data_IF_968555751389
#
_entry.id   IF_968555751389
#
_cell.length_a   1.000
_cell.length_b   1.000
_cell.length_c   1.000
_cell.angle_alpha   90.00
_cell.angle_beta   90.00
_cell.angle_gamma   90.00
#
_symmetry.space_group_name_H-M   'P 1'
#
loop_
_entity.id
_entity.type
_entity.pdbx_description
1 polymer ?
#
# COMPACT_ATOMS: atom_id res chain seq x y z
N UNK A 1 41.26 20.14 19.74
CA UNK A 1 40.20 18.96 20.45
C UNK A 1 39.22 19.93 20.62
N UNK A 2 39.61 20.86 21.27
CA UNK A 2 37.98 21.86 21.73
C UNK A 2 37.31 22.10 20.82
N UNK A 3 37.42 22.42 19.68
CA UNK A 3 36.39 22.72 18.41
C UNK A 3 35.85 21.57 17.85
N UNK A 4 35.91 20.33 17.96
CA UNK A 4 34.94 19.46 17.71
C UNK A 4 34.14 18.90 18.44
N UNK A 5 34.00 18.95 19.97
CA UNK A 5 33.52 18.71 20.77
C UNK A 5 32.34 19.88 20.88
N UNK A 6 32.19 21.04 20.62
CA UNK A 6 31.70 22.63 20.22
C UNK A 6 31.05 21.77 19.20
N UNK A 7 31.27 21.66 17.57
CA UNK A 7 30.17 20.77 16.45
C UNK A 7 29.61 19.94 16.91
N UNK A 8 29.53 19.01 17.69
CA UNK A 8 28.61 17.64 18.00
C UNK A 8 27.68 18.07 19.08
N UNK A 9 28.14 19.11 20.03
CA UNK A 9 27.16 19.54 21.24
C UNK A 9 26.31 20.14 20.24
N UNK A 10 26.64 21.10 19.47
CA UNK A 10 25.60 22.40 18.42
C UNK A 10 24.82 21.37 17.41
N UNK A 11 25.55 20.11 17.10
CA UNK A 11 24.53 19.16 15.89
C UNK A 11 23.84 18.49 16.86
N UNK A 12 24.28 17.70 18.22
CA UNK A 12 23.10 17.21 19.00
C UNK A 12 22.52 18.26 19.41
N UNK A 13 22.70 19.42 19.95
CA UNK A 13 21.69 20.39 20.18
C UNK A 13 20.35 20.69 18.89
N UNK A 14 20.76 21.22 17.82
CA UNK A 14 20.03 21.33 17.46
C UNK A 14 19.23 19.67 16.50
N UNK A 15 19.78 18.61 16.70
CA UNK A 15 18.71 17.44 16.45
C UNK A 15 17.78 17.39 17.36
N UNK A 16 18.24 17.64 18.84
CA UNK A 16 16.79 17.27 19.74
C UNK A 16 16.16 18.98 19.30
N UNK A 17 16.43 19.89 19.18
CA UNK A 17 15.25 20.38 18.72
C UNK A 17 14.17 20.24 17.55
N UNK A 18 14.87 19.81 16.67
CA UNK A 18 14.16 19.05 15.51
C UNK A 18 13.16 17.99 15.66
N UNK A 19 13.45 16.96 16.86
CA UNK A 19 12.61 15.99 17.32
C UNK A 19 11.52 16.62 18.35
N UNK A 20 11.95 17.49 18.84
CA UNK A 20 10.91 18.28 19.66
C UNK A 20 9.61 18.81 18.54
N UNK A 21 10.26 19.34 17.56
CA UNK A 21 9.05 19.70 16.59
C UNK A 21 8.50 18.34 15.94
N UNK A 22 9.41 17.38 15.65
CA UNK A 22 8.43 16.29 15.10
C UNK A 22 7.51 15.75 16.09
N UNK A 23 7.73 15.39 17.03
CA UNK A 23 6.90 15.12 18.31
C UNK A 23 5.84 15.72 18.39
N UNK A 24 5.98 17.00 18.42
CA UNK A 24 4.87 18.51 18.51
C UNK A 24 4.04 18.08 17.23
N UNK A 25 4.15 17.87 15.88
CA UNK A 25 3.71 17.42 15.06
C UNK A 25 2.99 16.25 14.56
N UNK A 26 3.51 15.26 15.49
CA UNK A 26 2.76 13.74 15.51
C UNK A 26 1.98 13.36 16.23
N UNK A 27 1.83 14.15 17.34
CA UNK A 27 1.57 14.52 19.05
C UNK A 27 -0.04 15.03 19.05
N UNK A 28 -0.62 16.11 17.71
CA UNK A 28 -1.30 17.52 17.81
C UNK A 28 -1.77 17.28 16.42
N UNK A 29 -2.92 17.18 16.05
CA UNK A 29 -3.56 17.13 15.02
C UNK A 29 -3.32 18.99 14.87
N UNK A 30 -3.54 19.80 16.07
CA UNK A 30 -3.72 21.44 15.75
C UNK A 30 -2.59 22.04 15.59
N UNK A 31 -1.50 21.28 15.33
CA UNK A 31 -0.07 22.21 15.29
C UNK A 31 0.12 21.78 13.86
N UNK A 32 -0.56 20.64 12.94
CA UNK A 32 -0.61 20.65 11.57
C UNK A 32 -1.49 21.82 10.85
N UNK A 33 -2.81 22.04 11.19
CA UNK A 33 -3.52 23.56 11.01
C UNK A 33 -3.12 24.20 11.22
N UNK A 34 -2.33 24.95 12.14
CA UNK A 34 -1.47 25.92 11.86
C UNK A 34 -0.50 26.58 11.44
N UNK A 35 0.63 25.49 10.55
CA UNK A 35 1.13 25.72 9.89
C UNK A 35 1.00 25.94 8.22
N UNK A 36 -0.47 25.24 8.49
CA UNK A 36 -1.41 25.66 6.64
C UNK A 36 -1.73 27.12 7.10
N UNK A 37 -2.26 27.40 7.98
CA UNK A 37 -3.17 28.89 7.93
C UNK A 37 -2.49 30.05 7.68
N UNK A 38 -0.95 29.99 8.16
CA UNK A 38 -0.56 31.22 8.09
C UNK A 38 -0.23 31.56 6.85
N UNK A 39 0.01 31.12 5.78
CA UNK A 39 0.27 31.34 4.58
C UNK A 39 -1.41 32.42 3.73
N UNK A 40 -2.52 31.94 4.44
CA UNK A 40 -3.84 32.76 3.89
C UNK A 40 -3.40 33.81 4.08
N UNK A 41 -3.29 34.36 5.24
CA UNK A 41 -3.63 35.79 6.25
C UNK A 41 -2.63 36.76 5.38
N UNK A 42 -1.62 36.51 4.65
CA UNK A 42 -0.41 37.91 3.98
C UNK A 42 -1.06 37.95 2.63
N UNK A 43 -2.18 37.89 2.38
CA UNK A 43 -2.70 38.18 0.53
C UNK A 43 -3.74 39.27 1.22
N UNK A 44 -4.47 39.67 2.39
CA UNK A 44 -5.40 40.65 2.59
C UNK A 44 -5.71 41.53 3.08
N UNK A 45 -4.32 42.07 3.33
CA UNK A 45 -4.61 43.65 3.80
C UNK A 45 -4.08 44.60 2.94
N UNK A 46 -4.05 44.80 1.39
CA UNK A 46 -3.98 45.95 0.89
C UNK A 46 -5.65 45.93 -0.18
N UNK A 47 -6.27 46.48 0.14
CA UNK A 47 -7.38 47.61 -0.12
C UNK A 47 -8.59 47.84 0.70
N UNK A 48 -8.36 48.74 1.44
CA UNK A 48 -9.48 49.51 1.92
C UNK A 48 -9.00 50.64 2.31
N UNK A 49 -9.37 51.60 1.38
CA UNK A 49 -9.81 53.08 1.70
C UNK A 49 -10.80 53.87 1.09
N UNK A 50 -11.85 54.01 1.84
CA UNK A 50 -12.51 55.24 1.35
C UNK A 50 -14.23 55.17 0.41
N UNK A 51 -14.66 55.47 1.03
CA UNK A 51 -16.53 56.11 0.73
C UNK A 51 -16.35 57.09 0.34
N UNK A 52 -17.06 57.86 -0.19
CA UNK A 52 -18.85 58.42 0.14
C UNK A 52 -20.11 58.85 -0.79
N UNK A 53 -21.18 58.23 0.15
CA UNK A 53 -22.33 58.44 -0.49
C UNK A 53 -22.89 59.47 -1.20
N UNK A 54 -23.66 59.11 -1.86
CA UNK A 54 -25.42 59.84 -1.69
C UNK A 54 -26.12 59.72 -2.82
N UNK A 55 -27.70 59.10 -2.32
CA UNK A 55 -28.52 59.56 -2.17
C UNK A 55 -30.01 59.60 -4.19
N UNK A 56 -30.63 58.59 -3.92
CA UNK A 56 -32.16 59.22 -4.58
C UNK A 56 -32.48 59.10 -6.04
N UNK A 57 -33.51 58.09 -5.92
CA UNK A 57 -34.59 58.59 -6.83
C UNK A 57 -35.47 57.57 -8.27
N UNK A 58 -36.15 56.84 -8.05
CA UNK A 58 -37.96 56.87 -8.93
C UNK A 58 -37.88 56.20 -10.11
N UNK A 59 -38.67 55.17 -10.68
CA UNK A 59 -39.42 55.29 -11.77
C UNK A 59 -40.07 55.95 -12.09
N UNK A 60 -39.74 55.68 -13.99
CA UNK A 60 -40.96 54.73 -14.25
C UNK A 60 -41.35 53.95 -15.55
N UNK A 61 -42.26 53.41 -16.07
CA UNK A 61 -43.09 52.94 -16.80
C UNK A 61 -42.60 52.84 -18.67
N UNK A 62 -42.89 51.59 -19.12
CA UNK A 62 -42.58 51.26 -20.77
C UNK A 62 -43.74 52.35 -21.57
N UNK A 63 -43.57 51.80 -22.78
CA UNK A 63 -44.53 50.65 -23.46
C UNK A 63 -43.74 49.90 -24.81
N UNK A 64 -44.11 48.75 -24.86
CA UNK A 64 -44.31 48.04 -26.10
C UNK A 64 -43.93 48.93 -27.66
N UNK A 65 -43.78 47.82 -28.97
CA UNK A 65 -43.79 47.44 -29.74
C UNK A 65 -43.00 46.08 -30.68
N UNK A 66 -43.82 45.69 -31.36
CA UNK A 66 -43.34 44.67 -32.28
C UNK A 66 -42.07 44.36 -33.24
N UNK A 67 -42.02 42.99 -33.27
CA UNK A 67 -41.51 42.12 -34.65
C UNK A 67 -39.82 41.75 -35.04
N UNK A 68 -39.58 41.09 -34.80
CA UNK A 68 -38.38 40.43 -35.36
C UNK A 68 -37.88 38.91 -35.24
N UNK A 69 -38.37 37.87 -35.87
CA UNK A 69 -37.75 36.54 -35.82
C UNK A 69 -36.24 36.14 -35.85
N UNK A 70 -35.56 36.03 -34.57
CA UNK A 70 -34.74 35.01 -35.11
C UNK A 70 -34.04 34.35 -34.02
N UNK A 71 -34.02 32.45 -34.34
CA UNK A 71 -33.72 31.93 -33.39
C UNK A 71 -32.72 31.85 -32.87
N UNK A 72 -32.52 31.89 -31.20
CA UNK A 72 -31.27 31.52 -30.72
C UNK A 72 -31.44 30.54 -29.28
N UNK A 73 -30.87 30.03 -29.54
CA UNK A 73 -30.83 28.56 -28.13
C UNK A 73 -30.41 29.33 -27.11
N UNK A 74 -31.75 28.66 -26.27
CA UNK A 74 -31.44 29.02 -25.04
C UNK A 74 -30.84 27.66 -24.25
N UNK A 75 -29.46 27.81 -23.64
CA UNK A 75 -28.85 26.54 -22.67
C UNK A 75 -29.12 26.93 -21.79
N UNK A 76 -29.23 26.44 -21.00
CA UNK A 76 -29.61 26.33 -19.46
C UNK A 76 -28.63 26.33 -19.04
N UNK A 77 -28.57 27.35 -17.69
CA UNK A 77 -27.53 28.08 -16.93
C UNK A 77 -28.08 27.85 -15.75
N UNK A 78 -28.27 26.87 -14.87
CA UNK A 78 -28.41 26.45 -13.67
C UNK A 78 -27.68 25.04 -13.33
N UNK A 79 -27.24 24.88 -12.27
CA UNK A 79 -26.29 23.96 -11.70
C UNK A 79 -25.15 23.58 -11.79
N UNK A 80 -24.13 23.80 -11.68
CA UNK A 80 -22.75 23.50 -11.89
C UNK A 80 -22.07 23.97 -10.89
N UNK A 81 -21.91 24.32 -9.50
CA UNK A 81 -21.51 24.94 -8.76
C UNK A 81 -20.96 24.19 -7.67
N UNK A 82 -21.20 23.22 -7.54
CA UNK A 82 -20.59 22.51 -6.79
C UNK A 82 -20.03 20.95 -6.27
N UNK A 83 -19.74 20.83 -7.63
CA UNK A 83 -18.53 19.77 -7.97
C UNK A 83 -17.21 19.69 -8.16
N UNK A 84 -16.76 21.24 -8.20
CA UNK A 84 -15.10 21.57 -8.48
C UNK A 84 -14.40 21.58 -7.61
N UNK A 85 -15.07 22.09 -6.57
CA UNK A 85 -14.45 22.22 -4.86
C UNK A 85 -13.98 20.82 -4.28
N UNK A 86 -15.23 19.70 -4.42
CA UNK A 86 -14.86 18.42 -3.85
C UNK A 86 -13.60 17.82 -4.50
N UNK A 87 -13.31 17.66 -6.04
CA UNK A 87 -12.71 17.10 -6.88
C UNK A 87 -11.31 17.89 -6.74
N UNK A 88 -11.01 18.87 -6.21
CA UNK A 88 -10.13 19.90 -5.81
C UNK A 88 -9.46 19.09 -4.29
N UNK A 89 -10.21 19.37 -3.80
CA UNK A 89 -9.84 18.68 -2.10
C UNK A 89 -9.47 17.49 -2.05
N UNK A 90 -10.06 16.77 -2.96
CA UNK A 90 -9.42 15.04 -2.90
C UNK A 90 -8.29 15.20 -3.62
N UNK A 91 -8.09 15.46 -4.60
CA UNK A 91 -6.65 15.94 -5.39
C UNK A 91 -5.54 16.59 -4.41
N UNK A 92 -5.98 17.53 -3.86
CA UNK A 92 -5.25 18.37 -2.60
C UNK A 92 -4.74 17.20 -1.74
N UNK A 93 -6.11 16.43 -0.95
CA UNK A 93 -5.34 15.43 0.07
C UNK A 93 -4.33 13.91 -0.10
N UNK A 94 -4.54 13.50 -1.41
CA UNK A 94 -3.85 12.78 -2.26
C UNK A 94 -2.39 13.08 -1.98
N UNK A 95 -2.18 14.72 -3.06
CA UNK A 95 -1.20 14.72 -2.94
C UNK A 95 -0.62 15.33 -2.10
N UNK A 96 -0.81 15.82 -0.85
CA UNK A 96 -0.47 16.10 0.31
C UNK A 96 0.08 14.83 1.46
N UNK A 97 -0.40 13.75 0.81
CA UNK A 97 -0.74 12.56 1.49
C UNK A 97 0.99 11.93 0.66
N UNK A 98 1.37 11.97 -0.54
CA UNK A 98 2.03 11.75 -1.61
C UNK A 98 3.72 12.85 -0.96
N UNK A 99 3.41 13.90 -1.07
CA UNK A 99 4.59 14.58 -0.38
C UNK A 99 4.59 14.74 1.48
N UNK A 100 4.02 14.87 2.26
CA UNK A 100 4.63 13.82 3.19
C UNK A 100 5.00 12.97 3.05
N UNK A 101 4.55 11.25 2.47
CA UNK A 101 5.11 10.31 2.62
C UNK A 101 6.63 10.41 2.01
N UNK A 102 7.23 11.42 0.29
CA UNK A 102 8.03 11.59 0.16
C UNK A 102 9.34 12.48 0.96
N UNK A 103 8.57 13.15 1.43
CA UNK A 103 9.10 14.50 2.38
C UNK A 103 9.91 13.20 3.67
N UNK A 104 9.20 12.66 4.14
CA UNK A 104 10.09 11.29 5.72
C UNK A 104 10.56 10.61 4.60
N UNK A 105 10.44 10.32 3.23
CA UNK A 105 11.57 8.87 2.50
C UNK A 105 12.70 10.07 2.04
N UNK A 106 12.50 11.41 2.00
CA UNK A 106 13.82 12.15 1.51
C UNK A 106 14.78 12.87 2.79
N UNK A 107 14.18 12.43 4.00
CA UNK A 107 14.90 12.39 5.14
C UNK A 107 15.49 11.65 5.43
N UNK A 108 14.90 10.38 5.51
CA UNK A 108 15.45 8.96 5.76
C UNK A 108 16.70 8.74 4.72
N UNK A 109 16.53 8.94 3.53
CA UNK A 109 17.58 8.92 2.51
C UNK A 109 18.87 10.04 2.46
N UNK A 110 18.55 11.11 3.63
CA UNK A 110 19.17 11.88 3.79
C UNK A 110 20.59 11.45 5.21
N UNK A 111 19.43 10.68 6.20
CA UNK A 111 20.37 10.43 7.59
C UNK A 111 21.28 8.85 6.72
N UNK A 112 20.98 8.06 6.02
CA UNK A 112 21.29 7.28 5.51
C UNK A 112 22.38 7.43 4.50
N UNK A 113 22.69 8.37 4.28
CA UNK A 113 23.83 9.08 3.33
C UNK A 113 24.75 9.70 4.03
N UNK A 114 24.87 9.48 5.49
CA UNK A 114 25.90 9.97 6.21
C UNK A 114 26.14 9.07 7.46
N UNK A 115 25.88 7.66 7.16
CA UNK A 115 26.48 6.81 7.89
C UNK A 115 27.01 5.84 6.88
N UNK A 116 27.23 6.07 5.75
CA UNK A 116 27.70 4.89 4.94
C UNK A 116 29.26 5.32 4.40
N UNK A 117 29.60 7.00 4.72
CA UNK A 117 30.84 7.25 4.69
C UNK A 117 31.99 6.45 5.77
N UNK A 118 32.40 5.35 5.33
CA UNK A 118 33.77 4.35 6.73
C UNK A 118 33.01 3.35 6.88
N UNK A 119 33.30 2.30 6.07
CA UNK A 119 34.28 1.14 6.52
C UNK A 119 33.97 -0.09 5.04
N UNK A 120 34.66 0.01 4.30
CA UNK A 120 35.63 -1.34 3.97
C UNK A 120 35.87 -2.45 4.72
N UNK A 121 35.15 -3.20 4.87
CA UNK A 121 36.06 -4.79 5.61
C UNK A 121 36.11 -5.84 4.69
N UNK A 122 37.12 -6.87 4.24
CA UNK A 122 37.46 -7.36 3.38
C UNK A 122 36.38 -8.99 3.54
N UNK A 123 35.52 -9.05 2.61
CA UNK A 123 35.12 -10.49 2.35
C UNK A 123 36.12 -11.47 2.73
N UNK A 124 35.09 -12.55 3.81
CA UNK A 124 35.86 -13.43 4.23
C UNK A 124 34.61 -14.84 3.89
N UNK A 125 34.93 -15.47 3.12
CA UNK A 125 34.46 -16.60 2.70
C UNK A 125 32.97 -17.20 3.94
N UNK A 126 31.70 -17.38 3.17
CA UNK A 126 30.61 -18.20 4.26
C UNK A 126 31.12 -19.68 4.86
N UNK A 127 30.90 -19.48 5.75
CA UNK A 127 30.44 -21.24 6.53
C UNK A 127 28.99 -21.18 6.94
N UNK A 128 28.73 -22.16 6.00
CA UNK A 128 27.30 -22.81 6.35
C UNK A 128 27.29 -23.10 7.87
N UNK A 129 26.11 -22.41 8.51
CA UNK A 129 25.08 -22.98 9.70
C UNK A 129 24.75 -24.45 9.80
N UNK A 130 24.99 -24.99 9.87
CA UNK A 130 23.78 -26.44 10.12
C UNK A 130 23.51 -26.40 10.68
N UNK A 131 22.07 -26.12 10.93
CA UNK A 131 21.59 -26.77 11.99
C UNK A 131 20.95 -28.22 12.03
N UNK A 132 21.14 -29.01 12.91
CA UNK A 132 21.21 -30.45 12.70
C UNK A 132 19.24 -30.53 13.27
N UNK A 133 18.84 -31.19 12.33
CA UNK A 133 17.50 -31.52 12.53
C UNK A 133 17.60 -32.96 11.65
N UNK A 134 17.18 -34.45 12.06
CA UNK A 134 17.21 -35.48 11.93
C UNK A 134 16.23 -35.42 10.04
N UNK A 135 17.14 -35.97 9.35
CA UNK A 135 16.39 -35.83 7.88
C UNK A 135 15.58 -37.37 8.01
N UNK A 136 14.20 -36.77 7.88
CA UNK A 136 13.29 -37.79 7.63
C UNK A 136 13.42 -38.08 5.51
N UNK A 137 14.15 -39.12 5.36
CA UNK A 137 14.18 -39.33 3.72
C UNK A 137 12.79 -39.69 3.18
N UNK A 138 12.03 -39.25 2.63
CA UNK A 138 11.00 -39.25 2.11
C UNK A 138 11.21 -38.36 0.42
N UNK A 139 10.95 -39.77 -0.07
CA UNK A 139 10.99 -39.76 -1.88
C UNK A 139 11.22 -38.16 -2.61
N UNK A 140 12.14 -37.93 -2.69
CA UNK A 140 13.12 -36.79 -4.05
C UNK A 140 12.00 -36.96 -5.47
N UNK A 141 10.98 -36.41 -5.10
CA UNK A 141 10.73 -35.93 -6.72
C UNK A 141 10.98 -34.49 -6.69
N UNK A 142 11.73 -33.96 -7.34
CA UNK A 142 12.29 -32.54 -8.12
C UNK A 142 11.50 -31.94 -8.49
N UNK A 143 11.28 -30.49 -7.59
CA UNK A 143 10.41 -29.75 -7.64
C UNK A 143 11.50 -28.49 -7.82
N UNK A 144 12.61 -28.35 -8.12
CA UNK A 144 13.00 -27.04 -8.56
C UNK A 144 12.76 -26.29 -9.58
N UNK A 145 11.60 -26.41 -10.31
CA UNK A 145 11.32 -25.88 -11.40
C UNK A 145 10.61 -24.18 -11.04
N UNK A 146 10.01 -24.20 -9.68
CA UNK A 146 9.29 -23.12 -9.20
C UNK A 146 10.44 -21.76 -8.56
N UNK A 147 11.17 -22.31 -8.45
CA UNK A 147 12.01 -21.32 -7.68
C UNK A 147 12.67 -20.16 -8.27
N UNK A 148 12.42 -19.05 -7.88
CA UNK A 148 13.42 -18.02 -8.59
C UNK A 148 14.73 -17.16 -8.08
N UNK A 149 15.73 -17.69 -8.93
CA UNK A 149 16.76 -16.86 -8.78
C UNK A 149 17.18 -15.56 -8.15
N UNK A 150 17.85 -15.22 -6.97
CA UNK A 150 18.11 -13.70 -6.54
C UNK A 150 18.47 -13.02 -7.30
N UNK A 151 18.53 -12.12 -8.06
CA UNK A 151 19.26 -11.03 -9.25
C UNK A 151 20.10 -9.98 -8.56
N UNK A 152 20.18 -10.04 -7.64
CA UNK A 152 20.57 -8.63 -6.52
C UNK A 152 20.02 -8.13 -5.08
N UNK A 153 19.52 -8.89 -3.97
CA UNK A 153 18.86 -9.00 -3.02
C UNK A 153 17.27 -8.23 -3.57
N UNK A 154 16.66 -9.34 -4.00
CA UNK A 154 15.55 -9.40 -5.07
C UNK A 154 14.34 -10.24 -4.09
N UNK A 155 15.07 -10.85 -2.99
CA UNK A 155 14.10 -11.88 -2.44
C UNK A 155 12.72 -10.92 -1.77
N UNK A 156 12.75 -9.96 -1.81
CA UNK A 156 11.30 -9.50 -1.76
C UNK A 156 10.68 -9.07 -2.44
N UNK A 157 11.22 -9.19 -3.67
CA UNK A 157 10.12 -9.07 -5.33
C UNK A 157 10.54 -10.39 -5.56
N UNK A 158 10.77 -11.60 -5.41
CA UNK A 158 10.92 -13.01 -5.43
C UNK A 158 9.63 -13.19 -4.86
N UNK A 159 9.80 -13.45 -3.43
CA UNK A 159 8.58 -13.39 -2.72
C UNK A 159 7.48 -12.72 -3.05
N UNK A 160 6.86 -11.44 -3.47
CA UNK A 160 5.67 -11.09 -3.64
C UNK A 160 5.08 -11.70 -5.49
N UNK A 161 6.27 -12.03 -6.45
CA UNK A 161 5.94 -12.33 -7.52
C UNK A 161 4.97 -13.98 -7.31
N UNK A 162 5.80 -14.92 -6.31
CA UNK A 162 5.37 -16.58 -6.24
C UNK A 162 3.95 -15.95 -5.01
N UNK A 163 3.69 -15.47 -4.19
CA UNK A 163 2.39 -14.95 -3.70
C UNK A 163 1.01 -14.72 -4.93
N UNK A 164 1.85 -13.17 -5.79
CA UNK A 164 0.75 -13.05 -7.26
C UNK A 164 0.86 -14.46 -8.12
N UNK A 165 1.50 -14.99 -8.21
CA UNK A 165 1.76 -16.11 -9.26
C UNK A 165 0.70 -17.27 -8.80
N UNK A 166 0.31 -17.67 -7.52
CA UNK A 166 -0.71 -18.86 -6.74
C UNK A 166 -1.71 -17.85 -7.05
N UNK A 167 -2.01 -16.78 -7.41
CA UNK A 167 -3.20 -16.59 -7.29
C UNK A 167 -3.77 -16.70 -8.81
N UNK A 168 -4.62 -17.64 -9.11
CA UNK A 168 -4.44 -17.83 -11.04
C UNK A 168 -5.65 -17.69 -11.40
N UNK A 169 -6.72 -16.76 -10.84
CA UNK A 169 -7.46 -16.33 -11.17
C UNK A 169 -7.04 -15.09 -11.82
N UNK A 170 -6.25 -13.92 -10.67
CA UNK A 170 -5.61 -12.60 -11.00
C UNK A 170 -4.74 -12.72 -12.40
N UNK A 171 -3.70 -13.86 -12.69
CA UNK A 171 -3.07 -13.84 -13.73
C UNK A 171 -3.79 -14.28 -14.81
N UNK A 172 -4.83 -15.19 -14.92
CA UNK A 172 -5.63 -15.55 -15.73
C UNK A 172 -6.36 -14.82 -16.46
N UNK A 173 -7.12 -13.25 -15.35
CA UNK A 173 -8.13 -12.41 -15.68
C UNK A 173 -6.86 -11.38 -16.52
N UNK A 174 -5.60 -10.98 -16.34
CA UNK A 174 -4.61 -10.81 -17.22
C UNK A 174 -4.67 -10.95 -18.24
N UNK A 175 -4.22 -12.39 -18.40
CA UNK A 175 -3.89 -13.05 -19.70
C UNK A 175 -5.46 -12.77 -20.69
N UNK A 176 -6.71 -13.04 -20.50
CA UNK A 176 -7.62 -12.56 -20.77
C UNK A 176 -7.76 -11.68 -21.87
N UNK A 177 -7.14 -10.54 -21.34
CA UNK A 177 -7.12 -9.14 -22.40
C UNK A 177 -5.89 -8.75 -22.93
N UNK A 178 -5.10 -9.97 -23.36
CA UNK A 178 -3.78 -10.29 -23.55
C UNK A 178 -3.44 -9.03 -25.06
N UNK A 179 -4.88 -9.38 -25.44
CA UNK A 179 -5.47 -8.48 -27.09
C UNK A 179 -5.31 -7.03 -26.85
N UNK A 180 -5.56 -6.47 -25.48
CA UNK A 180 -5.35 -4.78 -25.24
C UNK A 180 -4.09 -4.44 -24.64
N UNK A 181 -3.41 -5.20 -24.31
CA UNK A 181 -2.17 -4.70 -23.60
C UNK A 181 -0.69 -4.92 -24.01
N UNK A 182 -1.09 -6.26 -25.37
CA UNK A 182 0.37 -6.74 -25.08
C UNK A 182 0.85 -6.13 -26.22
N UNK A 183 0.49 -5.39 -27.18
CA UNK A 183 1.48 -4.29 -27.69
C UNK A 183 1.33 -3.28 -27.21
N UNK A 184 1.32 -2.84 -26.27
CA UNK A 184 1.11 -1.48 -25.77
C UNK A 184 2.05 -0.92 -24.98
N UNK A 185 3.00 0.15 -25.79
CA UNK A 185 3.86 0.84 -24.83
C UNK A 185 4.08 0.64 -23.46
N UNK A 186 2.96 1.33 -22.70
CA UNK A 186 2.39 1.80 -21.67
C UNK A 186 2.33 0.64 -20.45
N UNK A 187 1.39 -0.61 -21.14
CA UNK A 187 1.66 -2.16 -20.44
C UNK A 187 2.93 -3.35 -20.31
N UNK A 188 4.14 -2.48 -20.36
CA UNK A 188 5.33 -3.17 -20.17
C UNK A 188 5.06 -4.19 -18.81
N UNK A 189 4.77 -3.61 -18.00
CA UNK A 189 4.85 -4.41 -16.50
C UNK A 189 3.94 -5.57 -16.61
N UNK A 190 2.89 -5.19 -17.14
CA UNK A 190 1.79 -6.21 -17.41
C UNK A 190 2.53 -7.60 -18.32
N UNK A 191 3.14 -6.91 -19.44
CA UNK A 191 3.65 -8.31 -19.74
C UNK A 191 5.26 -8.93 -19.44
N UNK A 192 5.66 -8.21 -18.77
CA UNK A 192 6.98 -9.08 -17.94
C UNK A 192 6.18 -9.81 -17.15
N UNK A 193 5.23 -9.36 -16.26
CA UNK A 193 4.86 -10.50 -15.33
C UNK A 193 4.18 -11.58 -16.08
N UNK A 194 3.67 -11.49 -17.10
CA UNK A 194 3.32 -12.48 -17.82
C UNK A 194 4.43 -13.68 -18.54
N UNK A 195 5.56 -13.05 -19.13
CA UNK A 195 6.67 -13.30 -18.84
C UNK A 195 7.65 -14.24 -18.06
N UNK A 196 7.09 -13.68 -16.50
CA UNK A 196 8.01 -14.49 -15.45
C UNK A 196 6.86 -15.61 -14.87
N UNK A 197 5.50 -15.42 -15.38
CA UNK A 197 4.49 -16.33 -15.06
C UNK A 197 4.98 -17.66 -16.13
N UNK A 198 4.90 -17.11 -17.47
CA UNK A 198 5.33 -18.32 -18.41
C UNK A 198 6.41 -18.89 -17.97
N UNK A 199 7.88 -18.80 -17.65
CA UNK A 199 8.71 -19.12 -17.24
C UNK A 199 8.99 -19.37 -15.76
N UNK A 200 7.73 -19.45 -15.17
CA UNK A 200 7.71 -19.70 -13.36
C UNK A 200 8.36 -21.75 -13.79
N UNK A 201 7.83 -22.44 -14.04
CA UNK A 201 7.58 -24.11 -13.71
C UNK A 201 9.19 -24.08 -14.99
N UNK A 202 9.47 -23.82 -15.41
CA UNK A 202 10.99 -23.68 -16.57
C UNK A 202 12.16 -24.23 -15.75
N UNK A 203 13.04 -25.17 -16.03
CA UNK A 203 14.33 -25.71 -15.14
C UNK A 203 15.55 -24.79 -15.29
N UNK A 204 15.25 -23.95 -16.43
CA UNK A 204 16.04 -23.53 -17.11
C UNK A 204 16.09 -22.09 -16.15
N UNK A 205 17.35 -21.16 -15.41
CA UNK A 205 17.57 -20.54 -14.82
C UNK A 205 17.88 -19.18 -15.09
N UNK A 206 18.48 -19.29 -16.86
CA UNK A 206 18.75 -18.55 -17.29
C UNK A 206 18.02 -17.94 -17.89
N UNK A 207 16.77 -18.22 -18.43
CA UNK A 207 15.84 -18.11 -19.03
C UNK A 207 14.94 -17.61 -17.79
N UNK A 208 14.90 -17.37 -16.40
CA UNK A 208 14.18 -16.77 -15.17
C UNK A 208 14.94 -15.62 -15.31
N UNK A 209 16.54 -16.21 -15.15
CA UNK A 209 17.51 -14.59 -14.40
C UNK A 209 17.00 -13.50 -15.71
N UNK A 210 17.07 -13.63 -16.80
CA UNK A 210 16.80 -12.79 -18.25
C UNK A 210 14.87 -12.23 -17.85
N UNK A 211 14.31 -12.77 -17.82
CA UNK A 211 12.77 -12.26 -17.22
C UNK A 211 12.33 -11.49 -15.92
N UNK A 212 13.36 -11.62 -14.93
CA UNK A 212 13.22 -11.15 -13.41
C UNK A 212 14.12 -10.06 -13.57
N UNK A 213 14.61 -9.72 -14.31
CA UNK A 213 15.82 -8.78 -14.61
C UNK A 213 15.13 -7.87 -16.02
N UNK A 214 14.09 -8.28 -16.95
CA UNK A 214 13.31 -7.15 -17.56
C UNK A 214 12.14 -6.97 -16.60
N UNK A 215 11.34 -7.69 -15.84
CA UNK A 215 10.47 -7.11 -14.94
C UNK A 215 10.74 -6.26 -14.24
N UNK A 216 12.00 -6.49 -13.35
CA UNK A 216 12.40 -5.46 -12.95
C UNK A 216 13.02 -4.05 -13.23
N UNK A 217 13.46 -4.24 -14.06
CA UNK A 217 13.89 -3.06 -15.15
C UNK A 217 12.35 -2.20 -15.69
N UNK A 218 11.58 -3.20 -16.25
CA UNK A 218 9.81 -2.69 -16.46
C UNK A 218 9.17 -1.71 -15.07
N UNK A 219 9.59 -2.40 -14.09
CA UNK A 219 8.98 -1.85 -12.55
C UNK A 219 10.28 -0.86 -12.09
N UNK A 220 10.90 -0.82 -11.99
CA UNK A 220 12.31 0.69 -11.82
C UNK A 220 11.97 1.56 -12.86
N UNK A 221 11.60 1.26 -13.74
CA UNK A 221 10.94 2.57 -14.80
C UNK A 221 10.42 3.45 -14.20
N UNK A 222 8.86 2.68 -13.77
CA UNK A 222 7.98 3.73 -12.92
C UNK A 222 8.20 4.03 -11.05
N UNK A 223 9.15 3.28 -10.22
CA UNK A 223 9.05 3.52 -9.46
C UNK A 223 11.18 3.51 -9.57
N UNK A 224 11.78 4.61 -9.59
CA UNK A 224 13.04 4.73 -10.17
C UNK A 224 13.91 4.25 -8.13
N UNK A 225 13.55 4.73 -7.62
CA UNK A 225 14.19 3.90 -5.84
C UNK A 225 14.78 2.15 -5.87
N UNK A 226 13.47 1.68 -7.02
CA UNK A 226 14.17 -0.05 -7.25
C UNK A 226 15.31 -0.55 -7.87
N UNK A 227 15.70 0.75 -8.92
CA UNK A 227 17.19 0.50 -9.42
C UNK A 227 18.00 -0.23 -8.17
N UNK A 228 18.70 -0.65 -9.17
CA UNK A 228 20.04 -1.14 -8.52
C UNK A 228 19.78 -2.42 -7.28
N UNK A 229 20.55 -2.88 -6.58
CA UNK A 229 20.33 -4.01 -5.42
C UNK A 229 20.52 -3.91 -4.17
N UNK A 230 20.33 -2.58 -3.58
CA UNK A 230 19.80 -2.41 -2.24
C UNK A 230 18.29 -3.08 -2.13
N UNK A 231 18.53 -3.61 -1.08
CA UNK A 231 17.64 -4.41 0.07
C UNK A 231 16.15 -3.37 -0.24
N UNK A 232 14.76 -4.00 -0.14
CA UNK A 232 13.73 -3.21 -0.35
C UNK A 232 12.36 -3.88 0.73
N UNK A 233 11.39 -3.31 1.18
CA UNK A 233 10.20 -4.07 1.93
C UNK A 233 9.29 -4.34 0.58
N UNK A 234 9.14 -5.19 0.81
CA UNK A 234 7.93 -6.08 0.47
C UNK A 234 6.55 -5.76 0.39
N UNK A 235 5.56 -5.30 1.52
CA UNK A 235 4.97 -4.39 1.16
C UNK A 235 4.90 -3.03 0.37
N UNK A 236 5.74 -2.25 1.01
CA UNK A 236 6.25 -1.38 -0.20
C UNK A 236 6.29 -1.91 -1.73
N UNK A 237 6.88 -2.78 -2.08
CA UNK A 237 7.27 -3.29 -3.54
C UNK A 237 5.41 -4.03 -4.21
N UNK A 238 4.79 -4.55 -3.24
CA UNK A 238 3.55 -4.93 -4.05
C UNK A 238 2.58 -3.52 -4.04
N UNK A 239 2.48 -2.98 -2.96
CA UNK A 239 1.63 -1.98 -2.97
C UNK A 239 2.17 -0.97 -3.96
N UNK A 240 3.09 -0.17 -4.67
CA UNK A 240 3.19 0.20 -5.60
C UNK A 240 3.42 -0.76 -6.87
N UNK A 241 3.66 -1.97 -7.16
CA UNK A 241 2.94 -2.48 -8.36
C UNK A 241 1.75 -3.10 -8.36
N UNK A 242 0.83 -3.14 -7.77
CA UNK A 242 -0.66 -3.04 -7.93
C UNK A 242 -1.07 -1.75 -8.57
N UNK A 243 -0.42 -0.58 -7.76
CA UNK A 243 -0.84 0.79 -7.89
C UNK A 243 -0.37 0.92 -9.36
N UNK A 244 0.80 0.21 -9.74
CA UNK A 244 1.21 1.08 -11.01
C UNK A 244 0.17 -0.11 -12.24
N UNK A 245 -0.23 -0.97 -11.73
CA UNK A 245 -1.17 -1.96 -12.23
C UNK A 245 -2.76 -1.00 -12.50
N UNK A 246 -2.77 -0.40 -11.74
CA UNK A 246 -4.34 -0.02 -11.55
C UNK A 246 -4.03 1.06 -12.50
N UNK A 247 -3.17 1.78 -12.01
CA UNK A 247 -3.04 3.52 -13.12
C UNK A 247 -3.13 2.77 -14.42
N UNK A 248 -2.44 1.91 -15.35
CA UNK A 248 -3.04 1.27 -16.75
C UNK A 248 -4.60 1.23 -16.87
N UNK A 249 -5.22 1.20 -15.89
CA UNK A 249 -6.81 1.04 -16.45
C UNK A 249 -7.20 2.06 -17.20
N UNK A 250 -7.73 3.18 -16.92
CA UNK A 250 -8.31 4.61 -17.85
C UNK A 250 -7.35 4.27 -19.23
N UNK A 251 -6.54 4.04 -19.31
CA UNK A 251 -5.41 4.27 -20.32
C UNK A 251 -6.31 2.59 -21.48
N UNK A 252 -6.26 1.27 -20.45
CA UNK A 252 -6.79 0.14 -21.51
C UNK A 252 -8.04 0.18 -21.43
N UNK A 253 -9.04 1.05 -20.66
CA UNK A 253 -10.29 0.75 -21.16
C UNK A 253 -10.33 1.95 -22.24
N UNK A 254 -9.87 2.80 -22.55
CA UNK A 254 -10.00 3.41 -23.87
C UNK A 254 -9.74 3.05 -25.13
N UNK A 255 -8.56 2.32 -24.80
CA UNK A 255 -8.33 1.20 -25.83
C UNK A 255 -9.06 0.13 -26.26
N UNK A 256 -9.29 -0.15 -25.18
CA UNK A 256 -10.67 -1.33 -25.21
C UNK A 256 -12.09 -0.59 -26.29
N UNK A 257 -12.31 -0.01 -25.85
CA UNK A 257 -13.29 0.98 -26.16
C UNK A 257 -13.53 1.18 -27.70
N UNK A 258 -11.73 1.66 -28.18
CA UNK A 258 -11.46 1.98 -29.67
C UNK A 258 -11.91 0.69 -29.80
N UNK A 259 -11.63 -0.49 -30.03
CA UNK A 259 -12.00 -2.01 -30.17
C UNK A 259 -13.14 -2.94 -30.17
N UNK A 260 -14.17 -1.82 -29.36
CA UNK A 260 -14.82 -2.00 -29.02
C UNK A 260 -15.43 -3.03 -28.35
N UNK A 261 -14.23 -3.23 -27.40
CA UNK A 261 -13.89 -4.25 -26.19
C UNK A 261 -14.59 -3.58 -24.97
N UNK A 262 -14.42 -4.60 -23.63
CA UNK A 262 -14.36 -4.04 -22.39
C UNK A 262 -12.82 -4.30 -21.73
N UNK A 263 -12.11 -3.38 -20.89
CA UNK A 263 -11.61 -3.47 -19.91
C UNK A 263 -12.21 -3.69 -18.80
N UNK A 264 -11.50 -4.53 -17.72
CA UNK A 264 -11.32 -4.86 -16.59
C UNK A 264 -10.14 -5.16 -15.60
N UNK A 265 -9.96 -3.95 -14.82
CA UNK A 265 -8.68 -3.85 -14.10
C UNK A 265 -8.52 -5.08 -13.29
N UNK A 266 -7.63 -5.82 -13.22
CA UNK A 266 -7.37 -7.43 -12.45
C UNK A 266 -7.20 -7.14 -11.03
N UNK A 267 -6.48 -5.65 -10.73
CA UNK A 267 -6.44 -5.10 -9.17
C UNK A 267 -7.67 -4.85 -8.50
N UNK A 268 -8.38 -4.07 -9.67
CA UNK A 268 -9.55 -3.45 -8.98
C UNK A 268 -10.08 -5.09 -8.28
N UNK A 269 -10.87 -5.75 -9.46
CA UNK A 269 -11.53 -6.94 -9.05
C UNK A 269 -11.34 -7.56 -8.39
N UNK A 270 -9.90 -7.97 -7.75
CA UNK A 270 -8.90 -9.21 -6.64
C UNK A 270 -8.70 -8.55 -5.68
N UNK A 271 -7.99 -7.11 -5.55
CA UNK A 271 -7.54 -6.88 -4.16
C UNK A 271 -7.99 -5.34 -3.91
N UNK A 272 -8.74 -4.75 -4.64
CA UNK A 272 -9.73 -3.22 -4.01
C UNK A 272 -10.88 -3.59 -3.09
N UNK A 273 -10.47 -3.14 -2.72
CA UNK A 273 -11.72 -3.03 -1.05
C UNK A 273 -12.28 -1.85 -0.28
N UNK A 274 -12.85 -1.58 -0.22
CA UNK A 274 -13.56 -0.30 0.49
C UNK A 274 -13.87 -0.66 2.26
N UNK A 275 -12.94 0.78 2.88
CA UNK A 275 -13.40 0.43 4.36
C UNK A 275 -14.40 2.04 4.49
N UNK A 276 -15.54 1.50 5.47
CA UNK A 276 -15.86 2.63 5.95
C UNK A 276 -15.85 3.17 7.21
N UNK A 277 -15.39 4.86 7.20
CA UNK A 277 -14.73 5.62 8.95
C UNK A 277 -15.63 6.29 9.07
N UNK A 278 -16.80 5.44 9.95
CA UNK A 278 -17.51 6.20 10.69
C UNK A 278 -17.52 6.99 11.81
N UNK A 279 -17.12 8.27 11.87
CA UNK A 279 -17.52 9.04 13.16
C UNK A 279 -18.76 9.81 13.40
N UNK A 280 -18.32 9.72 15.01
CA UNK A 280 -19.43 10.16 15.97
C UNK A 280 -19.36 10.83 17.14
N UNK A 281 -19.84 12.26 16.78
CA UNK A 281 -19.38 13.19 17.62
C UNK A 281 -20.17 12.75 19.58
N UNK A 282 -19.07 12.89 19.79
CA UNK A 282 -19.56 12.38 21.65
C UNK A 282 -20.91 13.65 22.27
N UNK A 283 -20.60 14.50 21.78
CA UNK A 283 -21.48 15.76 22.61
C UNK A 283 -22.84 16.18 21.16
N UNK A 284 -23.13 15.40 20.15
CA UNK A 284 -24.59 15.80 19.70
C UNK A 284 -25.22 14.88 18.77
N UNK A 285 -24.50 13.80 19.25
CA UNK A 285 -23.96 12.51 17.97
C UNK A 285 -24.61 12.29 16.54
N UNK A 286 -24.07 13.61 16.20
CA UNK A 286 -23.75 14.00 14.79
C UNK A 286 -23.19 12.75 14.01
N UNK A 287 -23.08 12.16 13.02
CA UNK A 287 -22.38 11.28 11.99
C UNK A 287 -21.75 11.40 10.95
N UNK A 288 -20.73 11.52 10.68
CA UNK A 288 -20.36 11.40 9.07
C UNK A 288 -19.21 10.38 8.71
N UNK A 289 -19.82 9.98 7.79
CA UNK A 289 -19.10 8.75 6.65
C UNK A 289 -18.02 9.24 6.09
N UNK A 290 -16.77 8.30 5.81
CA UNK A 290 -15.78 8.64 4.63
C UNK A 290 -15.20 7.19 3.83
N UNK A 291 -15.60 7.07 3.06
CA UNK A 291 -15.28 5.67 2.31
C UNK A 291 -13.83 5.64 1.65
N UNK A 292 -13.05 4.72 1.95
CA UNK A 292 -11.83 4.67 1.06
C UNK A 292 -10.96 3.17 0.78
N UNK A 293 -10.87 3.59 -0.42
CA UNK A 293 -10.33 2.25 -1.22
C UNK A 293 -8.81 1.58 -0.90
N UNK A 294 -8.91 0.12 -0.35
CA UNK A 294 -7.44 -0.20 0.29
C UNK A 294 -7.17 -1.46 -1.02
N UNK A 295 -5.98 -1.59 -1.08
CA UNK A 295 -5.21 -3.39 -1.52
C UNK A 295 -5.07 -4.21 -0.52
N UNK A 296 -4.59 -3.57 0.36
CA UNK A 296 -3.98 -4.45 1.82
C UNK A 296 -4.50 -3.60 3.25
N UNK A 297 -4.39 -4.67 4.14
CA UNK A 297 -4.84 -3.76 5.89
C UNK A 297 -3.57 -4.43 6.26
N UNK A 298 -3.09 -2.53 7.13
CA UNK A 298 -1.83 -2.77 8.05
C UNK A 298 -2.51 -2.93 9.23
N UNK A 299 -1.91 -4.21 10.12
CA UNK A 299 -2.44 -4.86 11.61
C UNK A 299 -1.59 -4.52 12.49
N UNK A 300 -1.23 -3.73 13.59
CA UNK A 300 -0.73 -3.57 14.83
C UNK A 300 -0.49 -4.89 15.26
N UNK A 301 0.63 -5.28 15.68
CA UNK A 301 1.05 -6.46 16.26
C UNK A 301 0.32 -6.58 17.90
N UNK A 302 -0.53 -7.58 18.22
CA UNK A 302 -0.95 -7.36 19.25
C UNK A 302 0.11 -8.60 20.02
N UNK A 303 0.87 -8.72 21.39
CA UNK A 303 1.30 -9.89 21.73
C UNK A 303 1.02 -10.82 22.07
N UNK A 304 1.22 -11.96 21.85
CA UNK A 304 0.67 -13.26 21.92
C UNK A 304 -0.42 -13.40 20.81
N UNK A 305 -0.88 -12.95 20.04
CA UNK A 305 -2.49 -12.23 19.47
C UNK A 305 -2.21 -13.79 18.13
N UNK A 306 -3.43 -13.12 18.20
CA UNK A 306 -4.05 -14.03 16.69
C UNK A 306 -4.23 -12.75 15.35
N UNK A 307 -4.07 -13.35 14.33
CA UNK A 307 -4.61 -12.19 13.12
C UNK A 307 -6.17 -11.82 13.22
N UNK A 308 -7.29 -13.06 14.09
CA UNK A 308 -8.55 -12.55 14.30
C UNK A 308 -8.30 -11.47 15.91
N UNK A 309 -7.83 -11.14 16.54
CA UNK A 309 -7.50 -10.30 17.30
C UNK A 309 -7.28 -9.08 16.99
N UNK A 310 -5.93 -9.38 16.13
CA UNK A 310 -5.51 -7.77 15.35
C UNK A 310 -6.57 -7.29 14.45
N UNK A 311 -7.70 -8.21 13.34
CA UNK A 311 -8.61 -7.66 13.04
C UNK A 311 -9.64 -7.13 13.45
N UNK A 312 -10.20 -7.58 14.77
CA UNK A 312 -10.85 -6.95 15.93
C UNK A 312 -10.27 -5.61 16.39
N UNK A 313 -9.04 -5.64 16.51
CA UNK A 313 -8.63 -4.54 17.39
C UNK A 313 -8.53 -3.21 16.44
N UNK A 314 -8.01 -3.96 15.46
CA UNK A 314 -8.17 -2.62 13.90
C UNK A 314 -10.07 -2.35 13.89
N UNK A 315 -10.60 -2.51 13.84
CA UNK A 315 -12.39 -2.81 13.72
C UNK A 315 -12.82 -2.45 14.99
N UNK A 316 -12.24 -2.16 15.88
CA UNK A 316 -12.52 -1.72 17.27
C UNK A 316 -12.78 0.18 17.20
N UNK A 317 -13.99 0.09 17.90
CA UNK A 317 -14.10 1.43 18.17
C UNK A 317 -13.36 2.72 18.86
N UNK A 318 -12.80 3.65 18.47
CA UNK A 318 -11.61 4.22 19.14
C UNK A 318 -12.11 5.66 19.11
N UNK A 319 -12.06 6.40 20.73
CA UNK A 319 -12.17 7.68 21.10
C UNK A 319 -10.72 8.13 20.22
N UNK A 320 -11.65 9.52 19.27
CA UNK A 320 -10.57 10.76 18.80
C UNK A 320 -10.81 11.82 19.40
N UNK A 321 -10.34 13.09 18.96
CA UNK A 321 -9.82 13.87 19.44
C UNK A 321 -10.26 14.89 17.89
N UNK A 322 -11.57 15.01 17.96
CA UNK A 322 -12.13 15.87 16.87
C UNK A 322 -13.47 16.85 16.90
N UNK A 323 -13.05 18.39 16.25
CA UNK A 323 -13.97 19.17 16.84
C UNK A 323 -14.95 19.24 15.71
N UNK A 324 -16.11 18.86 16.55
CA UNK A 324 -17.33 18.59 16.25
C UNK A 324 -18.10 20.78 15.60
N UNK A 325 -18.89 20.89 14.62
CA UNK A 325 -19.51 22.56 14.45
C UNK A 325 -20.39 22.47 15.45
N UNK A 326 -20.86 21.91 16.11
CA UNK A 326 -21.79 22.05 17.68
C UNK A 326 -20.71 22.14 19.35
N UNK A 327 -19.74 22.32 18.76
CA UNK A 327 -18.54 22.71 19.50
C UNK A 327 -17.99 21.59 20.34
N UNK A 328 -18.37 20.74 20.25
CA UNK A 328 -17.89 18.82 20.69
C UNK A 328 -16.34 18.84 20.32
N UNK A 329 -15.75 18.42 21.27
CA UNK A 329 -14.02 18.13 21.17
C UNK A 329 -13.60 16.62 20.74
N UNK A 330 -14.41 15.88 21.44
CA UNK A 330 -14.71 14.36 21.42
C UNK A 330 -15.69 13.44 20.49
N UNK A 331 -15.03 12.68 19.63
CA UNK A 331 -15.80 11.56 18.97
C UNK A 331 -14.96 10.22 18.68
N UNK A 332 -16.62 9.35 18.53
CA UNK A 332 -15.98 7.94 18.31
C UNK A 332 -15.65 7.72 16.94
N UNK A 333 -14.76 6.84 16.09
CA UNK A 333 -14.34 6.57 14.79
C UNK A 333 -14.14 5.06 15.33
N UNK A 334 -15.29 4.33 14.31
CA UNK A 334 -15.30 3.48 14.44
C UNK A 334 -14.83 2.88 12.27
N UNK A 335 -13.95 1.91 12.28
CA UNK A 335 -13.78 1.19 11.03
C UNK A 335 -14.52 -0.06 10.61
N UNK A 336 -15.26 -0.09 9.78
CA UNK A 336 -15.39 -1.49 8.93
C UNK A 336 -15.28 -1.34 7.56
N UNK A 337 -15.28 -2.92 7.07
CA UNK A 337 -15.18 -2.84 5.74
C UNK A 337 -16.58 -2.71 5.16
N UNK A 338 -16.85 -1.59 4.08
CA UNK A 338 -17.86 -1.67 3.01
C UNK A 338 -17.50 -2.78 2.26
N UNK A 339 -17.09 -3.07 1.33
CA UNK A 339 -16.68 -4.19 0.25
C UNK A 339 -16.01 -5.53 0.69
N UNK A 340 -15.78 -6.47 0.14
CA UNK A 340 -14.62 -7.28 0.52
C UNK A 340 -14.05 -7.63 -0.64
N UNK A 341 -12.39 -7.49 -0.67
CA UNK A 341 -11.55 -8.34 -1.44
C UNK A 341 -12.21 -10.17 -2.34
N UNK A 342 -11.48 -10.08 -3.53
CA UNK A 342 -11.65 -11.20 -3.71
C UNK A 342 -9.85 -12.01 -2.73
N UNK A 343 -9.34 -11.50 -3.02
CA UNK A 343 -7.81 -11.64 -2.08
C UNK A 343 -7.51 -10.65 -1.34
N UNK A 344 -7.69 -10.68 -0.03
CA UNK A 344 -6.96 -10.13 1.34
C UNK A 344 -5.92 -10.20 1.65
N UNK A 345 -5.22 -9.03 1.60
CA UNK A 345 -3.83 -8.81 2.04
C UNK A 345 -3.85 -8.00 3.29
N UNK A 346 -3.03 -9.04 4.47
CA UNK A 346 -3.05 -8.42 5.58
C UNK A 346 -1.35 -8.59 5.82
N UNK A 347 -0.85 -6.92 6.05
CA UNK A 347 0.20 -6.72 6.54
C UNK A 347 0.87 -6.46 7.86
N UNK A 348 1.16 -7.51 8.58
CA UNK A 348 1.85 -7.18 9.74
C UNK A 348 3.00 -6.59 10.01
N UNK A 349 2.55 -5.24 10.92
CA UNK A 349 3.66 -3.88 11.32
C UNK A 349 4.47 -4.39 12.06
N UNK A 350 5.61 -5.26 11.74
CA UNK A 350 6.70 -5.47 12.53
C UNK A 350 7.79 -4.42 12.56
N UNK A 351 8.18 -3.99 12.01
CA UNK A 351 8.76 -2.84 12.16
C UNK A 351 8.34 -1.54 12.74
N UNK A 352 8.79 -0.96 14.13
CA UNK A 352 8.40 0.50 14.52
C UNK A 352 9.66 0.94 14.99
N UNK A 353 9.27 1.89 16.10
CA UNK A 353 10.29 2.86 16.34
C UNK A 353 10.28 2.65 18.31
N UNK A 354 11.43 2.03 18.36
CA UNK A 354 11.63 2.78 19.92
C UNK A 354 11.11 3.85 20.44
N UNK A 355 11.30 4.01 22.19
CA UNK A 355 11.23 5.17 22.40
C UNK A 355 12.40 6.43 22.32
N UNK A 356 13.89 5.94 21.65
CA UNK A 356 14.85 6.37 21.03
C UNK A 356 15.31 6.64 19.72
N UNK A 357 13.39 6.59 19.12
CA UNK A 357 13.10 7.02 17.82
C UNK A 357 14.24 6.21 17.09
N UNK A 358 14.91 4.57 17.64
CA UNK A 358 15.66 3.49 16.64
C UNK A 358 14.02 2.79 15.80
N UNK A 359 14.67 2.67 15.04
CA UNK A 359 14.23 1.39 14.19
C UNK A 359 14.17 0.09 14.87
N UNK A 360 13.35 -0.62 15.47
CA UNK A 360 12.83 -2.22 16.08
C UNK A 360 12.54 -3.17 15.28
N UNK A 361 12.62 -4.09 14.87
CA UNK A 361 11.77 -5.38 14.66
C UNK A 361 11.46 -5.88 15.44
N UNK A 362 10.03 -5.91 15.52
CA UNK A 362 8.92 -6.45 16.77
C UNK A 362 8.77 -8.14 15.94
N UNK A 363 9.25 -9.42 17.02
CA UNK A 363 9.79 -10.78 16.41
C UNK A 363 8.75 -11.27 17.12
N UNK A 364 7.78 -10.76 18.06
CA UNK A 364 6.81 -11.07 18.61
C UNK A 364 5.22 -12.71 17.63
N UNK A 365 5.26 -13.60 18.18
CA UNK A 365 4.57 -14.26 17.42
C UNK A 365 3.11 -14.45 17.41
N UNK A 366 2.66 -14.87 16.48
CA UNK A 366 1.42 -14.29 15.78
C UNK A 366 0.78 -15.58 15.62
N UNK A 367 -0.40 -15.96 16.36
CA UNK A 367 -0.77 -17.08 15.45
C UNK A 367 -1.85 -16.64 13.99
N UNK A 368 -1.16 -17.73 13.35
CA UNK A 368 -1.74 -17.54 11.93
C UNK A 368 -3.14 -18.44 11.32
N UNK A 369 -3.80 -17.92 11.71
CA UNK A 369 -5.32 -18.62 11.39
C UNK A 369 -4.89 -19.12 10.02
N UNK A 370 -5.90 -20.32 9.61
CA UNK A 370 -6.29 -21.23 8.09
C UNK A 370 -7.18 -20.29 7.46
N UNK A 371 -7.85 -20.21 8.31
CA UNK A 371 -9.39 -19.78 7.99
C UNK A 371 -9.62 -18.44 8.85
N UNK A 372 -10.74 -17.32 8.09
CA UNK A 372 -10.85 -16.40 8.19
C UNK A 372 -12.45 -16.08 8.38
N UNK A 373 -13.42 -15.28 8.85
CA UNK A 373 -14.37 -14.76 8.91
C UNK A 373 -14.32 -13.43 9.03
N UNK A 374 -14.63 -12.50 7.47
CA UNK A 374 -14.50 -11.26 8.23
C UNK A 374 -15.55 -10.65 7.59
N UNK A 375 -16.57 -9.64 8.69
CA UNK A 375 -17.46 -9.14 8.56
C UNK A 375 -17.63 -7.74 7.36
N UNK A 376 -19.00 -7.23 6.82
CA UNK A 376 -18.33 -6.41 6.33
C UNK A 376 -19.75 -5.63 6.29
N UNK A 377 -20.48 -4.31 5.67
CA UNK A 377 -21.31 -3.66 5.93
C UNK A 377 -22.46 -4.36 4.97
N UNK A 378 -21.71 -5.18 4.05
CA UNK A 378 -22.61 -6.20 2.38
C UNK A 378 -22.57 -7.06 2.63
N UNK A 379 -22.38 -8.07 3.94
CA UNK A 379 -22.32 -9.44 4.41
C UNK A 379 -20.99 -10.15 4.71
N UNK A 380 -20.72 -10.82 5.55
CA UNK A 380 -19.33 -11.31 5.91
C UNK A 380 -19.16 -12.44 4.80
N UNK A 381 -17.43 -12.29 4.48
CA UNK A 381 -16.80 -13.49 3.60
C UNK A 381 -16.42 -14.28 4.16
N UNK A 382 -16.23 -15.25 4.09
CA UNK A 382 -14.99 -16.78 4.37
C UNK A 382 -14.09 -16.93 3.71
N UNK A 383 -12.50 -16.68 4.34
CA UNK A 383 -11.38 -16.57 3.72
C UNK A 383 -10.29 -17.92 3.91
N UNK A 384 -9.67 -18.34 3.23
CA UNK A 384 -8.74 -19.41 3.35
C UNK A 384 -6.94 -19.17 3.04
N UNK A 385 -5.95 -19.06 3.94
CA UNK A 385 -4.49 -18.74 3.70
C UNK A 385 -4.61 -19.66 2.27
N UNK A 386 -3.80 -18.14 1.67
CA UNK A 386 -3.18 -18.93 0.21
C UNK A 386 -1.71 -18.80 0.19
N UNK A 387 -1.03 -18.01 0.95
CA UNK A 387 0.22 -17.62 0.70
C UNK A 387 0.58 -16.26 2.43
N UNK A 388 1.65 -16.96 2.41
CA UNK A 388 2.65 -16.12 3.75
C UNK A 388 4.07 -15.87 2.97
N UNK A 389 3.92 -14.69 3.16
CA UNK A 389 5.31 -13.88 3.12
C UNK A 389 5.85 -13.52 4.15
N UNK A 390 7.16 -14.36 4.96
CA UNK A 390 7.86 -14.18 5.92
C UNK A 390 9.16 -13.49 5.86
N UNK A 391 9.64 -12.70 6.87
CA UNK A 391 10.98 -11.84 6.83
C UNK A 391 11.47 -12.02 8.06
N UNK A 392 13.11 -12.72 7.61
CA UNK A 392 14.33 -13.27 8.35
C UNK A 392 14.94 -12.12 8.44
N UNK A 393 15.98 -11.87 9.77
CA UNK A 393 17.01 -10.75 10.09
C UNK A 393 16.79 -9.40 10.60
N UNK A 394 17.37 -8.70 10.61
CA UNK A 394 17.04 -7.56 11.51
C UNK A 394 16.20 -5.95 10.57
N UNK A 395 16.81 -4.74 11.03
CA UNK A 395 16.49 -3.75 10.22
C UNK A 395 17.00 -3.17 9.32
N UNK A 396 17.89 -3.10 9.05
CA UNK A 396 19.50 -3.01 8.23
C UNK A 396 19.31 -4.12 7.23
N UNK A 397 19.34 -5.28 7.35
CA UNK A 397 19.50 -6.77 6.80
C UNK A 397 18.39 -7.71 7.15
N UNK A 398 17.85 -7.97 5.90
CA UNK A 398 17.08 -9.29 5.91
C UNK A 398 16.71 -10.04 5.08
N UNK A 399 15.36 -11.09 5.23
CA UNK A 399 15.64 -11.98 3.69
C UNK A 399 13.96 -12.48 3.91
N UNK A 400 13.58 -12.40 2.88
CA UNK A 400 11.94 -12.47 2.08
C UNK A 400 12.33 -13.87 1.84
N UNK A 401 11.01 -14.42 2.37
CA UNK A 401 11.02 -16.12 1.69
C UNK A 401 9.09 -16.37 1.40
N UNK A 402 8.42 -16.96 0.39
CA UNK A 402 7.10 -16.98 0.39
C UNK A 402 6.97 -18.55 1.01
N UNK A 403 6.09 -19.04 1.40
CA UNK A 403 5.18 -20.00 1.72
C UNK A 403 3.53 -20.07 1.52
N UNK A 404 3.30 -20.79 0.08
CA UNK A 404 2.20 -20.97 -0.12
C UNK A 404 1.79 -22.32 -1.26
N UNK A 405 0.48 -22.52 -0.85
CA UNK A 405 -0.31 -23.53 -1.73
C UNK A 405 0.29 -24.33 -2.54
N UNK A 406 0.06 -25.13 -2.88
CA UNK A 406 0.79 -25.69 -3.88
C UNK A 406 0.37 -25.52 -5.50
N UNK A 407 0.64 -25.03 -6.78
CA UNK A 407 0.45 -24.44 -7.34
C UNK A 407 -0.37 -25.87 -8.58
N UNK A 408 -0.59 -26.96 -8.21
CA UNK A 408 -1.35 -28.06 -8.19
C UNK A 408 -2.40 -28.33 -7.31
N UNK A 409 -2.46 -27.91 -6.60
CA UNK A 409 -3.45 -28.18 -5.54
C UNK A 409 -4.95 -27.65 -5.79
N UNK A 410 -5.78 -28.20 -5.98
CA UNK A 410 -7.57 -27.96 -6.36
C UNK A 410 -8.35 -27.21 -4.63
N UNK A 411 -8.76 -26.16 -4.81
CA UNK A 411 -9.62 -25.29 -3.69
C UNK A 411 -10.53 -26.71 -3.12
N UNK A 412 -10.47 -27.80 -3.85
CA UNK A 412 -11.73 -29.00 -3.19
C UNK A 412 -10.78 -30.45 -2.53
N UNK A 413 -9.42 -29.85 -2.73
CA UNK A 413 -8.59 -30.75 -2.38
C UNK A 413 -8.31 -30.85 -0.96
N UNK A 414 -8.73 -32.13 0.07
CA UNK A 414 -8.31 -32.51 1.25
C UNK A 414 -6.72 -32.83 1.67
N UNK A 415 -5.70 -32.37 0.41
CA UNK A 415 -4.57 -32.43 1.07
C UNK A 415 -4.15 -31.14 1.39
N UNK A 416 -2.82 -30.73 2.25
CA UNK A 416 -2.22 -29.57 2.73
C UNK A 416 -0.85 -29.28 1.86
N UNK A 417 -1.20 -29.39 0.56
CA UNK A 417 0.25 -29.62 0.34
C UNK A 417 0.38 -28.09 0.47
N UNK A 418 2.07 -27.53 0.08
CA UNK A 418 2.65 -26.05 0.26
C UNK A 418 4.11 -26.36 -0.17
N UNK A 419 4.41 -25.31 -0.66
CA UNK A 419 5.42 -24.83 -0.98
C UNK A 419 6.19 -23.91 -0.71
N UNK A 420 7.55 -23.78 -0.07
CA UNK A 420 8.29 -23.25 0.54
C UNK A 420 8.72 -22.73 -0.47
N UNK A 421 9.50 -21.07 -1.27
CA UNK A 421 10.30 -20.81 -1.68
C UNK A 421 11.10 -19.70 -1.00
N UNK A 422 12.52 -20.00 -1.27
CA UNK A 422 13.60 -19.53 -0.83
C UNK A 422 14.58 -18.97 -1.79
N UNK A 423 13.95 -18.11 -2.58
CA UNK A 423 14.73 -17.77 -3.79
C UNK A 423 14.48 -18.55 -4.96
N UNK A 424 15.91 -19.57 -5.00
CA UNK A 424 15.60 -20.38 -6.19
C UNK A 424 15.50 -21.97 -5.40
N UNK A 425 15.73 -22.19 -4.34
CA UNK A 425 15.41 -23.32 -3.17
C UNK A 425 13.75 -23.53 -3.50
N UNK A 426 13.81 -24.38 -3.13
CA UNK A 426 11.68 -24.88 -2.99
C UNK A 426 11.98 -26.20 -2.11
N UNK A 427 10.58 -25.92 -1.11
CA UNK A 427 10.78 -27.67 -0.24
C UNK A 427 9.04 -27.87 -0.44
N UNK A 428 9.05 -28.42 0.11
CA UNK A 428 7.65 -29.25 0.74
C UNK A 428 7.23 -28.69 1.97
N UNK A 429 6.25 -28.48 2.50
CA UNK A 429 5.67 -28.22 3.37
C UNK A 429 3.84 -28.63 3.45
N UNK A 430 3.66 -28.20 4.64
CA UNK A 430 1.68 -27.77 4.54
C UNK A 430 1.40 -26.56 5.59
N UNK A 431 0.57 -26.62 4.93
CA UNK A 431 0.11 -25.28 5.42
C UNK A 431 0.03 -25.11 6.56
N UNK A 432 -0.57 -26.21 7.63
CA UNK A 432 -0.09 -26.36 9.32
C UNK A 432 0.88 -26.02 9.47
N UNK A 433 2.30 -26.58 8.90
CA UNK A 433 3.43 -26.20 9.22
C UNK A 433 4.18 -25.23 9.33
N UNK A 434 3.56 -24.68 7.79
CA UNK A 434 4.25 -22.99 7.71
C UNK A 434 3.48 -22.19 8.54
N UNK A 435 2.08 -22.06 9.21
CA UNK A 435 1.85 -21.47 9.95
C UNK A 435 2.16 -21.43 11.19
N UNK A 436 2.56 -22.50 11.73
CA UNK A 436 3.38 -23.17 13.11
C UNK A 436 4.53 -22.33 12.89
N UNK A 437 5.75 -22.89 11.86
CA UNK A 437 7.17 -22.59 11.83
C UNK A 437 7.19 -20.39 11.32
N UNK A 438 6.16 -20.10 10.80
CA UNK A 438 6.35 -18.74 10.57
C UNK A 438 5.53 -17.65 11.56
N UNK A 439 5.24 -18.44 12.75
CA UNK A 439 4.39 -16.87 13.55
C UNK A 439 5.32 -15.76 14.15
N UNK A 440 6.67 -16.42 13.81
CA UNK A 440 7.30 -15.07 14.75
C UNK A 440 7.51 -14.34 13.47
N UNK A 441 8.12 -14.66 12.03
CA UNK A 441 8.40 -13.91 10.50
C UNK A 441 7.59 -13.30 9.80
N UNK A 442 6.30 -13.96 10.08
CA UNK A 442 5.31 -13.79 9.16
C UNK A 442 5.09 -12.16 8.87
N UNK A 443 5.46 -11.75 7.80
CA UNK A 443 5.22 -9.90 7.30
C UNK A 443 4.14 -10.05 6.55
N UNK A 444 3.43 -10.43 5.75
CA UNK A 444 2.43 -10.53 4.82
C UNK A 444 1.52 -11.90 4.65
N UNK A 445 0.06 -11.62 4.89
CA UNK A 445 -0.68 -13.01 4.52
C UNK A 445 -1.42 -12.82 3.40
N UNK A 446 -1.72 -13.56 2.45
CA UNK A 446 -2.68 -13.49 1.35
C UNK A 446 -3.85 -14.62 1.45
N UNK A 447 -4.80 -13.86 1.57
CA UNK A 447 -6.39 -14.85 1.74
C UNK A 447 -7.31 -14.60 1.09
N UNK A 448 -8.04 -16.19 0.09
CA UNK A 448 -8.48 -16.02 -0.88
C UNK A 448 -9.92 -15.70 -0.14
N UNK A 449 -11.01 -15.30 -1.09
CA UNK A 449 -12.45 -15.51 -0.77
C UNK A 449 -12.73 -16.94 -0.91
N UNK A 450 -13.65 -17.38 -0.67
CA UNK A 450 -14.27 -18.85 -0.69
C UNK A 450 -15.68 -18.20 -1.44
N UNK A 451 -15.62 -18.60 -2.40
CA UNK A 451 -17.61 -18.88 -2.76
C UNK A 451 -18.44 -19.39 -3.02
#
# INVERSE_FOLDING_TARGET
MEDEDSREQKKQLNFCKAEEILAAITSSPKMFKLLFHRKKSHKQNVAEKEIPSTSHQSIPDAPVTENGQKKRKWRHLCCSSQTDSDAEAESNTVKTQKKCRWFLFKFWKKLHKQNVAEKEIPSTSHQSVACGGEIIESQTGTIDCFGFPNIGNTCYMNSCLQSLLNIEEFIRDIRRQEVLWSTDPEAQLLRRLIDVRDCHESTDYGLKDHHLRAFKKAFSSQAPEYTGSAQKDAHEFLTLFLNEVKRLAPHLERNAALLGQSYTCPVEEHHIFKMENMRTCKSCGHQSSQHEDFTSLSLDLVPEGSIINMLETYLKEQEIEFRCDCGGTASELKSSFDTLPRVLILHLKRFGFTQTYNIKKVDDPVRLQRDLVVPSNQGGGCYSLVSIISHYGGTESGHYICSSVHPEESQHSTSDRWLTYNDAQVLHTTGSAACEEQQHSAYMLFYKRNF
#
